data_IF_404405260552
#
_entry.id   IF_404405260552
#
_cell.length_a   1.000
_cell.length_b   1.000
_cell.length_c   1.000
_cell.angle_alpha   90.00
_cell.angle_beta   90.00
_cell.angle_gamma   90.00
#
_symmetry.space_group_name_H-M   'P 1'
#
loop_
_entity.id
_entity.type
_entity.pdbx_description
1 polymer ?
#
# COMPACT_ATOMS: atom_id res chain seq x y z
N UNK A 1 -4.20 25.00 2.56
CA UNK A 1 -4.68 24.28 1.49
C UNK A 1 -3.97 22.96 1.72
N UNK A 2 -4.89 22.27 2.57
CA UNK A 2 -3.86 21.12 3.79
C UNK A 2 -3.48 20.30 2.95
N UNK A 3 -2.41 19.67 2.75
CA UNK A 3 -1.39 18.12 2.48
C UNK A 3 -2.31 17.36 2.71
N UNK A 4 -3.28 17.17 3.26
CA UNK A 4 -3.62 15.55 3.72
C UNK A 4 -4.54 15.17 2.48
N UNK A 5 -4.14 13.82 2.60
CA UNK A 5 -4.85 12.66 1.32
C UNK A 5 -3.75 12.62 0.19
N UNK A 6 -2.61 12.51 0.49
CA UNK A 6 -1.73 11.49 -0.21
C UNK A 6 -2.07 9.91 -0.29
N UNK A 7 -2.65 9.49 -0.91
CA UNK A 7 -3.10 7.98 -1.01
C UNK A 7 -1.85 6.91 -1.15
N UNK A 8 -0.82 7.18 0.02
CA UNK A 8 0.33 6.47 0.19
C UNK A 8 0.17 5.05 1.04
N UNK A 9 0.95 4.36 0.61
CA UNK A 9 1.20 3.15 0.96
C UNK A 9 2.60 2.47 1.37
N UNK A 10 3.02 1.76 2.34
CA UNK A 10 3.98 1.46 2.65
C UNK A 10 4.72 0.50 2.36
N UNK A 11 6.02 -0.22 2.58
CA UNK A 11 6.10 -1.77 2.36
C UNK A 11 7.01 -1.66 3.77
N UNK A 12 7.23 -2.46 4.83
CA UNK A 12 7.81 -2.51 5.48
C UNK A 12 8.28 -1.16 6.88
N UNK A 13 6.66 -0.79 6.91
CA UNK A 13 6.87 0.98 7.12
C UNK A 13 7.51 1.55 6.55
N UNK A 14 7.96 1.45 5.44
CA UNK A 14 8.96 2.74 4.38
C UNK A 14 7.82 2.93 3.64
N UNK A 15 7.38 4.22 3.09
CA UNK A 15 6.83 4.91 2.01
C UNK A 15 7.66 4.57 0.89
N UNK A 16 6.11 3.84 0.03
CA UNK A 16 6.60 2.69 -1.35
C UNK A 16 6.38 3.96 -2.55
N UNK A 17 5.04 4.23 -2.35
CA UNK A 17 4.17 5.06 -3.70
C UNK A 17 2.67 5.92 -3.10
N UNK A 18 2.38 6.70 -4.30
CA UNK A 18 1.05 6.62 -3.77
C UNK A 18 0.00 6.29 -5.07
N UNK A 19 -0.81 5.42 -4.83
CA UNK A 19 -1.61 5.63 -5.52
C UNK A 19 -2.58 6.75 -6.51
N UNK A 20 -3.14 6.62 -7.83
CA UNK A 20 -3.41 7.41 -8.06
C UNK A 20 -5.18 7.36 -8.52
N UNK A 21 -5.87 8.47 -7.91
CA UNK A 21 -7.18 8.39 -7.55
C UNK A 21 -8.03 9.13 -6.49
N UNK A 22 -9.52 9.33 -6.44
CA UNK A 22 -9.54 10.16 -4.91
C UNK A 22 -9.86 9.27 -3.90
N UNK A 23 -9.69 7.99 -3.53
CA UNK A 23 -9.43 7.16 -2.67
C UNK A 23 -8.86 5.91 -2.60
N UNK A 24 -8.80 5.63 -1.48
CA UNK A 24 -7.73 3.70 -1.22
C UNK A 24 -8.40 3.09 -1.99
N UNK A 25 -7.27 2.11 -2.45
CA UNK A 25 -8.05 0.89 -3.02
C UNK A 25 -8.70 -0.40 -2.28
N UNK A 26 -10.04 -0.56 -1.95
CA UNK A 26 -10.20 -1.20 -0.63
C UNK A 26 -10.93 -2.87 -1.71
N UNK A 27 -10.81 -2.81 -2.94
CA UNK A 27 -11.48 -4.06 -3.84
C UNK A 27 -10.06 -4.68 -4.53
N UNK A 28 -10.02 -6.21 -4.70
CA UNK A 28 -9.44 -6.56 -5.80
C UNK A 28 -9.56 -6.18 -7.17
N UNK A 29 -8.03 -5.98 -7.33
CA UNK A 29 -8.18 -5.18 -8.94
C UNK A 29 -6.90 -4.32 -9.48
N UNK A 30 -7.00 -3.80 -10.61
CA UNK A 30 -5.62 -3.31 -11.08
C UNK A 30 -5.79 -1.88 -10.87
N UNK A 31 -5.16 -1.54 -10.06
CA UNK A 31 -4.85 0.07 -9.47
C UNK A 31 -3.72 0.43 -10.45
N UNK A 32 -3.94 2.06 -10.55
CA UNK A 32 -2.99 2.85 -11.06
C UNK A 32 -1.81 3.14 -9.70
N UNK A 33 -0.80 3.62 -9.87
CA UNK A 33 -0.12 4.31 -8.86
C UNK A 33 1.28 5.50 -9.79
N UNK A 34 1.73 6.23 -8.73
CA UNK A 34 2.93 7.07 -8.50
C UNK A 34 4.02 6.32 -8.21
N UNK A 35 5.13 5.89 -8.64
CA UNK A 35 6.52 5.46 -7.62
C UNK A 35 7.03 6.73 -7.36
N UNK A 36 7.50 6.39 -6.28
CA UNK A 36 8.44 7.25 -5.72
C UNK A 36 9.64 7.17 -6.13
N UNK A 37 10.91 7.87 -6.35
CA UNK A 37 12.33 7.18 -6.03
C UNK A 37 12.81 7.18 -4.85
N UNK A 38 12.52 6.06 -3.82
CA UNK A 38 13.07 5.81 -2.73
C UNK A 38 13.57 4.68 -2.27
N UNK A 39 14.05 4.15 -1.07
CA UNK A 39 14.07 3.12 -0.24
C UNK A 39 12.73 2.28 -0.58
N UNK A 40 11.71 2.20 0.04
CA UNK A 40 10.72 1.87 -0.10
C UNK A 40 9.65 1.23 -1.57
N UNK A 41 10.24 2.23 -2.28
CA UNK A 41 9.82 1.49 -3.86
C UNK A 41 10.67 1.01 -4.35
N UNK A 42 12.24 1.03 -4.23
CA UNK A 42 13.33 0.17 -4.39
C UNK A 42 12.77 -1.30 -3.78
N UNK A 43 12.43 -1.38 -2.68
CA UNK A 43 12.15 -2.76 -2.07
C UNK A 43 11.02 -3.30 -1.90
N UNK A 44 10.27 -2.62 -2.71
CA UNK A 44 8.71 -2.75 -3.53
C UNK A 44 9.22 -3.72 -4.42
N UNK A 45 10.03 -3.03 -5.89
CA UNK A 45 10.15 -3.71 -6.31
C UNK A 45 11.13 -4.66 -6.69
N UNK A 46 12.38 -5.17 -5.88
CA UNK A 46 12.84 -6.00 -5.44
C UNK A 46 12.42 -7.04 -5.24
N UNK A 47 11.20 -6.63 -3.79
CA UNK A 47 10.60 -8.03 -3.28
C UNK A 47 9.42 -8.60 -4.51
N UNK A 48 8.67 -7.63 -4.99
CA UNK A 48 7.95 -8.38 -6.04
C UNK A 48 9.19 -9.20 -7.30
N UNK A 49 10.43 -8.75 -7.49
CA UNK A 49 10.82 -9.41 -8.78
C UNK A 49 11.74 -10.67 -7.92
N UNK A 50 11.29 -10.97 -6.49
CA UNK A 50 12.01 -11.83 -6.12
C UNK A 50 11.12 -12.93 -5.53
N UNK A 51 9.45 -12.53 -5.16
CA UNK A 51 8.62 -13.58 -4.74
C UNK A 51 7.38 -13.44 -5.45
N UNK A 52 7.51 -12.99 -6.85
CA UNK A 52 6.08 -12.72 -7.71
C UNK A 52 4.92 -11.28 -7.39
N UNK A 53 5.22 -11.40 -5.64
CA UNK A 53 4.22 -10.22 -5.08
C UNK A 53 4.87 -9.63 -3.13
N UNK A 54 4.30 -8.37 -3.04
CA UNK A 54 5.20 -7.94 -2.15
C UNK A 54 3.39 -7.70 -1.03
N UNK A 55 3.96 -7.52 0.55
CA UNK A 55 2.51 -7.52 0.88
C UNK A 55 2.81 -5.90 1.57
N UNK A 56 2.27 -5.20 1.23
CA UNK A 56 2.07 -3.49 1.50
C UNK A 56 1.35 -3.35 2.76
N UNK A 57 1.04 -2.25 2.81
CA UNK A 57 -0.27 -1.39 3.48
C UNK A 57 -0.52 0.05 3.41
N UNK A 58 -1.63 0.46 3.72
CA UNK A 58 -1.77 1.84 4.21
C UNK A 58 -2.64 2.25 5.24
N UNK A 59 -2.41 3.63 5.60
CA UNK A 59 -3.36 4.17 6.73
C UNK A 59 -4.99 4.91 6.04
N UNK A 60 -5.76 4.30 6.93
CA UNK A 60 -7.17 4.82 6.66
C UNK A 60 -7.80 5.14 7.97
N UNK A 61 -7.14 6.35 8.24
CA UNK A 61 -8.18 6.90 9.71
C UNK A 61 -7.60 6.20 10.97
N UNK A 62 -8.43 5.31 11.33
CA UNK A 62 -7.98 4.13 12.27
C UNK A 62 -8.07 3.40 12.36
N UNK A 63 -8.03 2.66 10.97
CA UNK A 63 -7.19 1.62 10.73
C UNK A 63 -6.12 1.50 10.13
N UNK A 64 -5.68 0.18 9.64
CA UNK A 64 -4.22 -0.27 8.55
C UNK A 64 -4.94 -1.18 7.54
N UNK A 65 -5.36 -1.32 6.61
CA UNK A 65 -5.50 -1.66 5.37
C UNK A 65 -4.17 -2.21 5.03
N UNK A 66 -4.06 -4.03 5.04
CA UNK A 66 -2.73 -4.42 4.32
C UNK A 66 -3.47 -5.30 3.14
N UNK A 67 -2.59 -5.31 2.02
CA UNK A 67 -3.22 -5.97 0.92
C UNK A 67 -1.87 -6.42 -0.14
N UNK A 68 -2.30 -7.52 -0.51
CA UNK A 68 -1.00 -7.60 -1.72
C UNK A 68 -0.82 -7.19 -2.67
N UNK A 69 0.40 -6.30 -3.33
CA UNK A 69 0.88 -6.01 -4.60
C UNK A 69 1.25 -7.27 -5.29
N UNK A 70 1.16 -7.23 -6.35
CA UNK A 70 1.96 -7.99 -7.94
C UNK A 70 1.80 -6.98 -9.02
N UNK A 71 3.01 -7.07 -9.75
CA UNK A 71 3.42 -6.25 -10.98
C UNK A 71 2.38 -6.52 -11.70
N UNK A 72 2.22 -5.67 -12.23
CA UNK A 72 1.41 -5.66 -13.72
C UNK A 72 2.19 -5.74 -15.28
N UNK A 73 1.78 -6.13 -15.84
CA UNK A 73 2.64 -6.14 -16.93
C UNK A 73 2.66 -4.31 -17.68
N UNK A 74 2.03 -3.80 -17.79
CA UNK A 74 1.69 -2.12 -18.25
C UNK A 74 2.90 -1.45 -16.90
N UNK A 75 3.43 -0.72 -16.94
CA UNK A 75 4.27 0.23 -16.14
C UNK A 75 3.08 1.27 -15.61
N UNK A 76 3.66 1.44 -13.87
CA UNK A 76 3.34 2.31 -12.96
C UNK A 76 1.34 1.71 -12.91
N UNK A 77 0.96 0.69 -13.03
CA UNK A 77 -0.20 -0.55 -12.43
C UNK A 77 0.60 -1.43 -11.79
N UNK A 78 -0.51 -1.83 -10.51
CA UNK A 78 -0.68 -2.90 -9.57
C UNK A 78 -1.60 -3.62 -9.77
N UNK A 79 -1.57 -5.06 -9.17
CA UNK A 79 -2.55 -5.92 -9.21
C UNK A 79 -2.70 -6.01 -7.61
N UNK A 80 -3.86 -5.68 -7.07
CA UNK A 80 -3.64 -5.37 -5.73
C UNK A 80 -5.32 -6.51 -5.66
N UNK A 81 -4.63 -7.57 -4.39
CA UNK A 81 -5.37 -8.09 -3.34
C UNK A 81 -5.75 -8.69 -2.39
N UNK A 82 -6.50 -9.52 -1.93
CA UNK A 82 -5.92 -9.90 0.08
C UNK A 82 -6.57 -8.93 0.45
N UNK A 83 -7.36 -8.25 0.58
CA UNK A 83 -7.14 -6.91 1.87
C UNK A 83 -7.60 -7.05 2.95
N UNK A 84 -6.40 -7.15 4.19
CA UNK A 84 -7.22 -7.12 5.17
C UNK A 84 -6.80 -5.82 6.20
N UNK A 85 -8.39 -5.72 6.88
CA UNK A 85 -8.42 -4.73 7.75
C UNK A 85 -8.25 -4.82 8.92
N UNK A 86 -7.32 -4.11 9.96
CA UNK A 86 -7.32 -3.93 11.02
C UNK A 86 -7.25 -2.51 11.48
N UNK A 87 -8.04 -2.61 13.14
CA UNK A 87 -7.95 -1.54 13.83
C UNK A 87 -6.25 -1.15 14.35
N UNK A 88 -5.85 0.15 14.00
CA UNK A 88 -4.47 1.03 14.60
C UNK A 88 -4.14 0.47 15.92
N UNK A 89 -5.70 0.56 16.49
CA UNK A 89 -5.29 0.31 18.11
C UNK A 89 -6.29 -1.02 18.93
N UNK A 90 -5.45 -2.16 18.94
CA UNK A 90 -5.40 -3.05 20.04
C UNK A 90 -4.58 -3.28 20.73
N UNK A 91 -4.31 -2.24 21.27
CA UNK A 91 -3.44 -1.82 22.75
C UNK A 91 -4.91 -1.30 24.10
N UNK A 92 -5.53 -2.48 23.94
CA UNK A 92 -6.16 -2.60 24.96
C UNK A 92 -5.86 -3.79 26.04
N UNK A 93 -4.93 -3.62 26.94
CA UNK A 93 -5.05 -4.12 28.23
C UNK A 93 -4.79 -2.43 29.40
N UNK A 94 -5.77 -1.98 29.91
CA UNK A 94 -7.08 -2.57 31.26
C UNK A 94 -6.14 -3.03 31.92
N UNK A 95 -5.81 -1.83 33.03
CA UNK A 95 -5.63 -1.68 34.30
C UNK A 95 -5.80 -0.25 35.01
#
# INVERSE_FOLDING_TARGET
MGEEDKLAFYIDGTFAATFVGEAFPSEDGRYRYMPYRGPGHYDLVTTMTAFGFARCFYEDGADVVHFTARPDTEYGFLNLSEFERTPKHLDGYAL
#
